data_IF_730935881024
#
_entry.id   IF_730935881024
#
_cell.length_a   1.000
_cell.length_b   1.000
_cell.length_c   1.000
_cell.angle_alpha   90.00
_cell.angle_beta   90.00
_cell.angle_gamma   90.00
#
_symmetry.space_group_name_H-M   'P 1'
#
loop_
_entity.id
_entity.type
_entity.pdbx_description
1 polymer ?
#
# COMPACT_ATOMS: atom_id res chain seq x y z
N UNK A 1 47.56 13.81 36.08
CA UNK A 1 46.83 14.13 36.33
C UNK A 1 46.43 15.32 35.51
N UNK A 2 45.70 15.69 34.61
CA UNK A 2 45.58 16.80 33.78
C UNK A 2 43.72 17.02 34.05
N UNK A 3 43.36 18.45 34.01
CA UNK A 3 42.01 19.00 34.65
C UNK A 3 40.86 18.50 33.09
N UNK A 4 39.91 18.41 33.11
CA UNK A 4 38.60 18.49 32.80
C UNK A 4 38.42 19.83 31.61
N UNK A 5 37.94 20.13 30.83
CA UNK A 5 37.35 21.60 30.11
C UNK A 5 35.71 20.70 29.32
N UNK A 6 35.22 21.30 29.83
CA UNK A 6 33.43 21.02 29.41
C UNK A 6 33.38 22.38 28.42
N UNK A 7 32.49 22.56 27.49
CA UNK A 7 31.55 23.42 26.98
C UNK A 7 31.20 22.43 25.52
N UNK A 8 29.86 22.11 25.39
CA UNK A 8 28.52 22.74 24.92
C UNK A 8 27.48 22.48 24.31
N UNK A 9 26.32 22.15 24.89
CA UNK A 9 25.20 22.55 24.02
C UNK A 9 25.07 21.19 23.18
N UNK A 10 24.09 20.87 22.88
CA UNK A 10 22.57 20.80 23.52
C UNK A 10 21.74 19.39 22.58
N UNK A 11 20.17 19.90 22.85
CA UNK A 11 19.65 19.40 21.94
C UNK A 11 19.38 17.95 21.57
N UNK A 12 18.52 17.30 22.48
CA UNK A 12 18.11 15.63 22.02
C UNK A 12 16.54 16.10 22.10
N UNK A 13 16.07 16.25 20.44
CA UNK A 13 15.15 14.91 20.28
C UNK A 13 14.10 14.73 20.68
N UNK A 14 12.89 15.56 20.29
CA UNK A 14 11.64 14.65 19.66
C UNK A 14 11.77 13.26 19.01
N UNK A 15 11.21 12.23 20.47
CA UNK A 15 10.81 11.61 20.26
C UNK A 15 10.36 10.96 18.91
N UNK A 16 10.61 10.52 18.10
CA UNK A 16 9.86 9.95 16.61
C UNK A 16 9.71 8.65 17.10
N UNK A 17 8.47 8.18 17.47
CA UNK A 17 8.14 6.58 17.61
C UNK A 17 8.15 5.98 16.61
N UNK A 18 9.15 4.76 16.31
CA UNK A 18 9.57 4.14 15.40
C UNK A 18 7.88 3.47 15.16
N UNK A 19 7.07 4.41 14.10
CA UNK A 19 5.74 3.33 14.07
C UNK A 19 6.40 1.82 13.00
N UNK A 20 6.38 0.83 13.10
CA UNK A 20 6.60 -0.20 12.82
C UNK A 20 7.90 -0.89 12.29
N UNK A 21 8.23 -1.77 12.59
CA UNK A 21 9.61 -2.68 11.92
C UNK A 21 9.50 -3.00 10.98
N UNK A 22 9.49 -2.24 9.89
CA UNK A 22 8.80 -2.54 8.67
C UNK A 22 10.33 -1.87 7.64
N UNK A 23 11.00 -2.68 6.87
CA UNK A 23 12.11 -2.18 6.26
C UNK A 23 11.47 -1.05 5.47
N UNK A 24 12.26 -0.03 5.25
CA UNK A 24 12.53 1.13 4.14
C UNK A 24 13.60 0.51 2.94
N UNK A 25 12.61 0.28 1.75
CA UNK A 25 13.37 -0.38 0.60
C UNK A 25 13.62 1.20 -0.35
N UNK A 26 14.54 0.52 -1.04
CA UNK A 26 14.76 1.45 -2.46
C UNK A 26 14.04 1.00 -3.60
N UNK A 27 14.13 2.23 -4.55
CA UNK A 27 13.40 1.18 -5.92
C UNK A 27 13.65 -0.19 -6.80
N UNK A 28 15.25 -0.82 -6.66
CA UNK A 28 15.55 -1.74 -6.70
C UNK A 28 15.35 -2.83 -6.14
N UNK A 29 15.44 -2.51 -4.71
CA UNK A 29 15.00 -3.46 -3.87
C UNK A 29 13.68 -3.83 -3.64
N UNK A 30 12.78 -3.20 -3.96
CA UNK A 30 11.12 -3.17 -4.33
C UNK A 30 11.32 -4.04 -5.25
N UNK A 31 11.60 -4.18 -6.49
CA UNK A 31 12.06 -5.15 -7.55
C UNK A 31 12.14 -6.41 -7.35
N UNK A 32 13.59 -6.40 -6.60
CA UNK A 32 13.90 -7.68 -6.09
C UNK A 32 13.28 -8.57 -5.08
N UNK A 33 12.25 -8.05 -4.22
CA UNK A 33 11.78 -8.64 -3.28
C UNK A 33 10.49 -9.02 -3.88
N UNK A 34 10.10 -8.55 -5.01
CA UNK A 34 8.79 -8.68 -5.99
C UNK A 34 7.94 -10.32 -5.60
N UNK A 35 8.98 -10.81 -6.00
CA UNK A 35 8.63 -12.34 -6.49
C UNK A 35 8.55 -13.45 -5.17
N UNK A 36 9.15 -12.74 -3.87
CA UNK A 36 9.11 -13.39 -3.02
C UNK A 36 7.95 -12.91 -2.01
N UNK A 37 7.72 -11.58 -2.49
CA UNK A 37 6.14 -11.25 -1.49
C UNK A 37 5.03 -11.84 -2.44
N UNK A 38 5.04 -12.24 -3.42
CA UNK A 38 4.25 -12.70 -4.13
C UNK A 38 3.86 -13.70 -3.82
N UNK A 39 4.73 -14.62 -3.72
CA UNK A 39 4.45 -16.38 -3.05
C UNK A 39 4.40 -16.46 -2.18
N UNK A 40 4.51 -15.33 -1.01
CA UNK A 40 4.36 -15.51 0.36
C UNK A 40 2.63 -14.89 0.56
N UNK A 41 2.41 -14.11 -0.05
CA UNK A 41 0.86 -13.57 -0.48
C UNK A 41 0.22 -14.30 -1.23
N UNK A 42 0.75 -15.20 -1.98
CA UNK A 42 -0.14 -16.63 -2.54
C UNK A 42 -0.09 -17.63 -1.37
N UNK A 43 1.25 -17.78 -0.92
CA UNK A 43 0.98 -18.93 0.17
C UNK A 43 -0.14 -18.63 1.24
N UNK A 44 -0.01 -17.41 1.88
CA UNK A 44 -1.19 -17.21 3.10
C UNK A 44 -2.92 -17.09 2.39
N UNK A 45 -3.01 -17.41 0.71
CA UNK A 45 -3.84 -17.10 0.58
C UNK A 45 -4.56 -15.34 -0.08
N UNK A 46 -3.98 -14.34 0.59
CA UNK A 46 -4.14 -12.97 0.59
C UNK A 46 -3.90 -12.77 -0.74
N UNK A 47 -3.31 -13.25 -1.55
CA UNK A 47 -3.08 -12.98 -3.12
C UNK A 47 -3.73 -13.75 -4.28
N UNK A 48 -4.77 -12.99 -4.91
CA UNK A 48 -5.90 -13.91 -5.85
C UNK A 48 -4.77 -13.87 -7.39
N UNK A 49 -4.76 -14.98 -8.03
CA UNK A 49 -4.04 -15.55 -9.29
C UNK A 49 -5.28 -16.09 -10.24
N UNK A 50 -5.23 -15.28 -11.47
CA UNK A 50 -6.25 -15.15 -12.81
C UNK A 50 -5.89 -15.84 -13.81
N UNK A 51 -6.42 -17.44 -14.07
CA UNK A 51 -5.90 -17.33 -15.64
C UNK A 51 -6.39 -16.62 -16.49
N UNK A 52 -5.47 -16.20 -17.40
CA UNK A 52 -5.81 -14.95 -18.09
C UNK A 52 -5.19 -15.42 -19.92
N UNK A 53 -5.65 -15.15 -21.05
CA UNK A 53 -4.97 -15.38 -22.30
C UNK A 53 -4.76 -14.32 -22.77
N UNK A 54 -3.45 -13.70 -23.23
CA UNK A 54 -3.15 -12.92 -23.90
C UNK A 54 -2.85 -13.08 -25.06
N UNK A 55 -3.55 -12.48 -26.26
CA UNK A 55 -3.16 -12.00 -27.74
C UNK A 55 -3.27 -10.57 -27.99
N UNK A 56 -1.78 -10.56 -28.97
CA UNK A 56 -1.17 -9.57 -29.50
C UNK A 56 -2.13 -9.20 -31.23
N UNK A 57 -2.32 -8.13 -31.57
CA UNK A 57 -3.44 -7.85 -32.90
C UNK A 57 -2.59 -6.46 -32.94
N UNK A 58 -2.65 -6.03 -34.44
CA UNK A 58 -2.10 -4.95 -34.68
C UNK A 58 -3.44 -4.51 -35.96
N UNK A 59 -4.06 -3.25 -35.71
CA UNK A 59 -4.74 -2.34 -36.53
C UNK A 59 -4.17 -1.25 -36.52
N UNK A 60 -4.56 -0.81 -37.76
CA UNK A 60 -4.10 0.60 -38.27
C UNK A 60 -2.53 0.56 -37.90
N UNK A 61 -1.92 -0.21 -38.36
CA UNK A 61 0.06 -0.25 -37.52
C UNK A 61 -0.06 0.01 -36.17
N UNK A 62 -1.03 0.51 -35.51
CA UNK A 62 -0.92 0.20 -34.00
C UNK A 62 -0.93 -1.23 -33.55
N UNK A 63 -0.06 -1.23 -32.38
CA UNK A 63 -0.16 -2.91 -31.90
C UNK A 63 -1.03 -3.07 -30.67
N UNK A 64 -1.41 -3.74 -30.86
CA UNK A 64 -2.63 -3.70 -29.03
C UNK A 64 -1.94 -5.19 -28.46
N UNK A 65 -2.05 -5.51 -27.26
CA UNK A 65 -1.69 -6.63 -26.85
C UNK A 65 -3.16 -6.19 -25.99
N UNK A 66 -4.44 -7.67 -26.36
CA UNK A 66 -5.15 -7.56 -25.54
C UNK A 66 -5.50 -9.15 -24.70
N UNK A 67 -5.52 -8.57 -23.23
CA UNK A 67 -6.01 -9.64 -22.08
C UNK A 67 -7.34 -10.29 -21.92
N UNK A 68 -7.39 -11.37 -22.24
CA UNK A 68 -9.07 -12.22 -21.70
C UNK A 68 -8.59 -12.65 -20.55
N UNK A 69 -9.61 -12.40 -19.16
CA UNK A 69 -9.55 -12.61 -17.94
C UNK A 69 -11.16 -13.15 -17.77
N UNK A 70 -11.85 -14.37 -18.02
CA UNK A 70 -12.72 -14.62 -17.99
C UNK A 70 -13.28 -14.45 -16.87
N UNK A 71 -12.76 -14.70 -15.57
CA UNK A 71 -12.94 -14.95 -13.71
C UNK A 71 -13.46 -13.47 -13.60
N UNK A 72 -13.07 -12.26 -14.44
CA UNK A 72 -13.61 -10.99 -14.23
C UNK A 72 -15.07 -10.46 -14.09
N UNK A 73 -15.78 -11.01 -14.52
CA UNK A 73 -16.88 -11.49 -15.75
C UNK A 73 -18.14 -11.53 -14.10
N UNK A 74 -17.26 -12.72 -13.50
CA UNK A 74 -18.08 -13.42 -12.44
C UNK A 74 -18.21 -12.52 -11.15
N UNK A 75 -17.18 -10.71 -11.04
CA UNK A 75 -17.00 -9.97 -9.99
C UNK A 75 -18.27 -9.56 -9.21
N UNK A 76 -18.81 -9.34 -10.17
CA UNK A 76 -20.50 -8.20 -10.34
C UNK A 76 -21.21 -9.28 -8.99
N UNK A 77 -21.09 -10.56 -8.90
CA UNK A 77 -22.02 -11.67 -8.10
C UNK A 77 -21.61 -11.44 -6.57
N UNK A 78 -20.81 -11.41 -6.22
CA UNK A 78 -20.24 -11.07 -4.83
C UNK A 78 -20.22 -10.14 -4.25
N UNK A 79 -20.33 -8.81 -5.08
CA UNK A 79 -20.75 -7.70 -4.46
C UNK A 79 -21.05 -7.60 -3.16
N UNK A 80 -20.77 -7.28 -2.32
CA UNK A 80 -20.84 -6.97 -0.79
C UNK A 80 -21.77 -5.98 -0.76
N UNK A 81 -23.10 -6.20 0.01
CA UNK A 81 -24.03 -5.26 0.21
C UNK A 81 -23.63 -3.82 0.29
N UNK A 82 -23.95 -2.80 -0.77
CA UNK A 82 -23.83 -1.54 -0.75
C UNK A 82 -24.23 -1.03 0.94
N UNK A 83 -22.98 -0.16 1.88
CA UNK A 83 -23.27 0.55 2.71
C UNK A 83 -24.55 1.05 2.46
N UNK A 84 -25.58 0.75 3.33
CA UNK A 84 -26.83 1.99 3.67
C UNK A 84 -26.46 2.54 3.40
N UNK A 85 -26.04 4.00 3.58
CA UNK A 85 -25.39 5.10 3.88
C UNK A 85 -27.40 5.87 4.00
N UNK A 86 -27.78 5.69 4.89
CA UNK A 86 -29.37 5.99 5.59
C UNK A 86 -29.02 7.48 5.99
N UNK A 87 -29.84 8.51 5.48
CA UNK A 87 -30.24 9.37 5.37
C UNK A 87 -30.08 10.18 6.86
N UNK A 88 -29.37 9.64 7.89
CA UNK A 88 -29.54 10.77 9.12
C UNK A 88 -28.08 11.50 9.31
N UNK A 89 -28.26 12.84 9.51
CA UNK A 89 -27.17 13.44 9.68
C UNK A 89 -26.65 13.75 10.89
N UNK A 90 -27.04 12.79 11.95
CA UNK A 90 -26.56 12.55 13.28
C UNK A 90 -25.11 11.31 13.51
N UNK A 91 -25.11 10.82 12.28
CA UNK A 91 -24.15 9.43 12.26
C UNK A 91 -22.81 9.66 11.65
N UNK A 92 -22.50 11.22 11.48
CA UNK A 92 -21.03 11.03 10.58
C UNK A 92 -19.84 10.35 11.06
N UNK A 93 -19.70 10.25 12.38
CA UNK A 93 -18.58 9.91 13.29
C UNK A 93 -18.21 8.14 13.04
N UNK A 94 -19.59 7.61 12.65
CA UNK A 94 -20.02 6.10 12.52
C UNK A 94 -19.81 6.06 11.17
N UNK A 95 -19.96 6.83 9.94
CA UNK A 95 -19.67 6.64 8.79
C UNK A 95 -18.44 7.16 8.42
N UNK A 96 -17.34 7.86 9.26
CA UNK A 96 -16.13 7.92 9.00
C UNK A 96 -15.41 6.91 9.96
N UNK A 97 -16.22 6.47 10.92
CA UNK A 97 -15.38 4.58 11.13
C UNK A 97 -15.22 3.67 10.41
N UNK A 98 -16.75 3.91 9.46
CA UNK A 98 -16.53 2.45 8.65
C UNK A 98 -15.96 3.01 7.33
N UNK A 99 -15.93 3.84 6.84
CA UNK A 99 -14.66 4.20 5.53
C UNK A 99 -13.45 4.02 6.02
N UNK A 100 -12.60 4.50 7.36
CA UNK A 100 -11.45 4.68 7.50
C UNK A 100 -11.26 3.03 7.64
N UNK A 101 -12.10 2.00 8.39
CA UNK A 101 -12.34 0.33 9.04
C UNK A 101 -11.78 -0.41 7.44
N UNK A 102 -12.45 0.44 6.13
CA UNK A 102 -12.40 -0.21 4.84
C UNK A 102 -12.12 0.21 3.84
N UNK A 103 -10.88 1.48 4.32
CA UNK A 103 -9.98 1.56 3.25
C UNK A 103 -8.98 0.66 3.21
N UNK A 104 -8.84 -0.30 2.09
CA UNK A 104 -7.77 -1.39 2.01
C UNK A 104 -5.87 -0.62 1.83
N UNK A 105 -6.30 0.64 2.24
CA UNK A 105 -4.67 1.36 1.66
C UNK A 105 -4.62 1.56 2.89
N UNK A 106 -5.12 1.94 4.03
CA UNK A 106 -4.71 2.23 5.35
C UNK A 106 -4.53 0.46 5.81
N UNK A 107 -3.65 1.06 7.02
CA UNK A 107 -3.33 -0.14 7.79
C UNK A 107 -3.85 -0.85 8.93
N UNK A 108 -4.03 -1.44 9.29
CA UNK A 108 -2.83 -3.13 9.35
C UNK A 108 -3.02 -3.76 7.66
N UNK A 109 -1.82 -3.94 7.40
CA UNK A 109 -1.64 -4.41 6.05
C UNK A 109 -1.16 -5.95 6.54
N UNK A 110 -2.10 -6.64 5.51
CA UNK A 110 -1.61 -8.29 5.69
C UNK A 110 -0.69 -9.16 4.85
N UNK A 111 -0.19 -9.82 4.24
CA UNK A 111 0.90 -10.27 3.49
C UNK A 111 0.74 -9.64 2.28
N UNK A 112 0.46 -9.03 1.68
CA UNK A 112 0.83 -7.73 0.66
C UNK A 112 1.47 -6.65 0.95
N UNK A 113 1.67 -6.72 1.89
CA UNK A 113 2.84 -5.54 2.06
C UNK A 113 4.56 -6.08 2.02
N UNK A 114 4.79 -5.24 0.98
CA UNK A 114 6.29 -5.49 0.44
C UNK A 114 7.11 -5.08 1.14
N UNK A 115 6.59 -3.19 1.58
CA UNK A 115 7.61 -2.31 2.34
C UNK A 115 7.26 -0.90 2.68
N UNK A 116 8.09 -0.12 2.58
CA UNK A 116 7.99 1.38 2.74
C UNK A 116 9.17 2.07 2.19
N UNK A 117 8.61 2.86 1.18
CA UNK A 117 9.40 3.78 0.56
C UNK A 117 9.48 5.12 0.61
N UNK A 118 10.77 5.88 0.91
CA UNK A 118 10.90 7.54 0.81
C UNK A 118 10.77 7.73 -0.67
N UNK A 119 10.18 9.28 -0.35
CA UNK A 119 10.45 9.89 -1.32
C UNK A 119 12.42 10.26 -2.05
N UNK A 120 12.40 10.08 -3.15
CA UNK A 120 14.07 10.74 -2.90
C UNK A 120 14.46 11.96 -3.14
N UNK A 121 13.29 12.55 -3.39
CA UNK A 121 13.58 14.08 -4.08
C UNK A 121 13.52 15.08 -2.47
N UNK A 122 12.97 14.61 -1.31
CA UNK A 122 13.26 15.01 -0.32
C UNK A 122 13.57 14.55 1.00
N UNK A 123 15.35 14.35 1.46
CA UNK A 123 15.52 13.84 2.03
C UNK A 123 14.91 13.43 3.66
N UNK A 124 14.25 15.08 3.97
CA UNK A 124 13.43 15.29 5.04
C UNK A 124 12.11 14.71 4.92
N UNK A 125 11.78 14.16 3.79
CA UNK A 125 10.17 13.95 3.71
C UNK A 125 9.28 12.91 4.87
N UNK A 126 8.73 13.83 5.23
CA UNK A 126 7.68 12.65 6.23
C UNK A 126 6.96 12.26 4.96
N UNK A 127 6.78 12.54 4.07
CA UNK A 127 5.63 11.33 2.83
C UNK A 127 6.87 10.52 2.40
N UNK A 128 6.10 9.46 2.31
CA UNK A 128 6.75 8.16 1.56
C UNK A 128 5.41 7.44 0.83
N UNK A 129 5.70 6.19 0.48
CA UNK A 129 5.23 5.29 -0.25
C UNK A 129 4.67 4.14 0.60
N UNK A 130 3.38 3.40 0.74
CA UNK A 130 3.73 1.75 1.36
C UNK A 130 3.55 1.74 -0.49
N UNK A 131 4.28 -0.01 -0.61
CA UNK A 131 4.50 -0.56 -1.86
C UNK A 131 3.15 -2.03 -1.26
N UNK A 132 2.34 -1.94 -1.78
CA UNK A 132 1.37 -2.88 -1.48
C UNK A 132 1.34 -3.66 -3.24
N UNK A 133 0.96 -5.44 -3.08
CA UNK A 133 0.88 -6.05 -4.26
C UNK A 133 -0.63 -5.74 -3.98
N UNK A 134 -0.76 -5.75 -5.60
CA UNK A 134 -2.40 -5.59 -6.05
C UNK A 134 -2.99 -7.19 -5.69
N UNK A 135 -4.30 -7.33 -4.78
CA UNK A 135 -5.05 -8.19 -3.90
C UNK A 135 -5.24 -9.29 -5.17
N UNK A 136 -6.26 -8.34 -6.29
CA UNK A 136 -6.31 -9.30 -7.61
C UNK A 136 -5.57 -9.05 -9.10
N UNK A 137 -4.59 -8.88 -8.70
CA UNK A 137 -3.27 -9.19 -9.93
C UNK A 137 -3.73 -9.81 -11.24
N UNK A 138 -3.91 -9.22 -12.09
CA UNK A 138 -3.89 -9.88 -13.59
C UNK A 138 -1.89 -10.44 -14.31
N UNK A 139 -1.52 -9.59 -13.44
CA UNK A 139 -0.02 -9.68 -14.24
C UNK A 139 0.83 -10.06 -13.11
N UNK A 140 1.96 -10.64 -12.71
CA UNK A 140 2.88 -11.50 -11.60
C UNK A 140 3.71 -10.33 -11.09
N UNK A 141 3.11 -10.12 -9.81
CA UNK A 141 4.44 -8.72 -9.36
C UNK A 141 3.71 -7.32 -9.77
N UNK A 142 2.23 -7.26 -10.16
CA UNK A 142 1.20 -6.27 -10.42
C UNK A 142 1.66 -5.52 -8.58
N UNK A 143 2.05 -3.98 -8.33
CA UNK A 143 2.28 -3.37 -7.46
C UNK A 143 1.64 -2.13 -7.58
N UNK A 144 1.41 -1.44 -5.90
CA UNK A 144 0.86 -0.36 -5.74
C UNK A 144 1.83 0.32 -5.22
N UNK A 145 1.74 2.14 -5.50
CA UNK A 145 2.84 2.79 -4.84
C UNK A 145 1.46 3.18 -3.97
N UNK A 146 1.20 3.54 -2.94
CA UNK A 146 0.07 4.11 -2.04
C UNK A 146 0.85 4.93 -1.05
N UNK A 147 0.33 6.42 -1.46
CA UNK A 147 1.18 7.64 -0.57
C UNK A 147 0.81 7.22 0.93
N UNK A 148 1.48 7.62 1.59
CA UNK A 148 1.41 7.42 2.71
C UNK A 148 1.28 9.06 3.18
N UNK A 149 -0.13 9.07 3.98
CA UNK A 149 -0.28 10.34 4.88
C UNK A 149 -0.27 10.23 6.08
N UNK A 150 0.14 11.35 6.32
CA UNK A 150 -0.09 11.21 7.96
C UNK A 150 -0.73 10.96 8.50
N UNK A 151 -1.59 10.57 9.51
CA UNK A 151 -2.78 9.84 9.79
C UNK A 151 -3.54 11.06 11.02
N UNK A 152 -3.92 11.98 10.52
CA UNK A 152 -4.70 12.70 11.39
C UNK A 152 -5.44 12.78 12.35
N UNK A 153 -5.04 12.36 13.36
CA UNK A 153 -5.25 11.95 14.58
C UNK A 153 -6.38 13.39 15.34
N UNK A 154 -7.99 13.16 14.63
CA UNK A 154 -8.61 13.83 15.05
C UNK A 154 -9.00 13.68 16.57
N UNK A 155 -8.01 14.32 17.33
CA UNK A 155 -8.46 14.61 18.53
C UNK A 155 -9.73 15.11 18.94
N UNK A 156 -10.90 14.54 19.36
CA UNK A 156 -11.99 14.67 19.42
C UNK A 156 -11.78 14.91 21.27
#
# INVERSE_FOLDING_TARGET
>A
MPATSQTQVGDTGVNDLPTSGVAILSPSQVIDSLEKAVENAKISGDLESYESFVGDVVDEDIKYQIRLCPALAQKHKERAPTPNVASDASNITAVVQTITRSDPFLPPFNSLHVGEMRDILEDDSVEGYNVLLNKFALLKGHFLLVIRRASVAVYV
#
